data_IF_483685948844
#
_entry.id   IF_483685948844
#
_cell.length_a   1.000
_cell.length_b   1.000
_cell.length_c   1.000
_cell.angle_alpha   90.00
_cell.angle_beta   90.00
_cell.angle_gamma   90.00
#
_symmetry.space_group_name_H-M   'P 1'
#
loop_
_entity.id
_entity.type
_entity.pdbx_description
1 polymer ?
#
# COMPACT_ATOMS: atom_id res chain seq x y z
N UNK A 1 -5.79 4.99 -92.06
CA UNK A 1 -5.50 5.75 -91.09
C UNK A 1 -6.31 5.87 -89.72
N UNK A 2 -5.84 4.82 -88.93
CA UNK A 2 -5.59 4.57 -87.75
C UNK A 2 -5.45 5.86 -86.95
N UNK A 3 -5.96 5.79 -85.62
CA UNK A 3 -6.31 6.53 -84.39
C UNK A 3 -7.13 7.49 -84.52
N UNK A 4 -7.82 7.26 -82.91
CA UNK A 4 -9.21 8.40 -82.96
C UNK A 4 -10.43 7.93 -82.86
N UNK A 5 -10.83 6.68 -83.00
CA UNK A 5 -11.83 6.48 -82.40
C UNK A 5 -12.32 5.12 -81.50
N UNK A 6 -11.38 5.18 -80.06
CA UNK A 6 -11.22 4.13 -79.43
C UNK A 6 -11.25 4.74 -77.85
N UNK A 7 -12.00 6.42 -77.55
CA UNK A 7 -12.70 6.82 -76.49
C UNK A 7 -13.85 7.23 -75.81
N UNK A 8 -14.61 6.22 -76.43
CA UNK A 8 -16.12 7.02 -75.83
C UNK A 8 -17.39 5.50 -75.26
N UNK A 9 -16.69 4.10 -75.35
CA UNK A 9 -17.79 3.83 -74.90
C UNK A 9 -17.01 2.36 -73.32
N UNK A 10 -15.92 2.97 -72.81
CA UNK A 10 -15.47 2.58 -71.64
C UNK A 10 -15.54 3.29 -70.97
N UNK A 11 -15.88 4.51 -70.58
CA UNK A 11 -16.10 5.29 -69.28
C UNK A 11 -17.42 4.66 -68.57
N UNK A 12 -18.65 4.41 -69.11
CA UNK A 12 -19.57 4.00 -68.44
C UNK A 12 -20.23 2.84 -68.10
N UNK A 13 -19.15 1.67 -67.51
CA UNK A 13 -19.40 0.20 -67.15
C UNK A 13 -18.44 0.60 -66.07
N UNK A 14 -17.38 1.44 -65.87
CA UNK A 14 -16.30 1.41 -64.21
C UNK A 14 -17.17 1.91 -63.11
N UNK A 15 -17.57 2.95 -63.66
CA UNK A 15 -18.27 3.90 -62.48
C UNK A 15 -19.60 3.78 -61.92
N UNK A 16 -20.13 2.02 -62.02
CA UNK A 16 -21.39 1.41 -61.78
C UNK A 16 -21.26 0.55 -60.93
N UNK A 17 -19.65 -0.16 -60.56
CA UNK A 17 -19.54 -1.36 -59.79
C UNK A 17 -18.47 -0.66 -58.76
N UNK A 18 -17.95 0.15 -58.97
CA UNK A 18 -16.89 1.15 -57.77
C UNK A 18 -17.97 2.25 -56.64
N UNK A 19 -19.14 1.90 -56.84
CA UNK A 19 -19.88 2.24 -55.61
C UNK A 19 -20.61 1.61 -55.07
N UNK A 20 -20.67 0.43 -55.34
CA UNK A 20 -21.48 -0.86 -54.56
C UNK A 20 -20.77 -1.72 -53.79
N UNK A 21 -19.51 -1.43 -53.79
CA UNK A 21 -18.51 -2.40 -52.69
C UNK A 21 -17.59 -1.37 -51.95
N UNK A 22 -18.30 -0.51 -51.83
CA UNK A 22 -17.42 0.71 -50.54
C UNK A 22 -18.39 0.64 -49.58
N UNK A 23 -19.80 0.01 -49.47
CA UNK A 23 -20.78 0.11 -48.52
C UNK A 23 -20.86 -1.69 -47.94
N UNK A 24 -20.15 -1.80 -47.39
CA UNK A 24 -20.94 -3.60 -46.43
C UNK A 24 -18.93 -3.78 -45.90
N UNK A 25 -18.17 -2.53 -44.65
CA UNK A 25 -17.90 -3.22 -43.75
C UNK A 25 -17.68 -1.41 -43.13
N UNK A 26 -18.15 -0.83 -43.50
CA UNK A 26 -18.26 0.12 -41.92
C UNK A 26 -19.38 -0.73 -40.95
N UNK A 27 -18.67 -1.25 -40.56
CA UNK A 27 -19.26 -1.88 -38.45
C UNK A 27 -19.34 -0.67 -38.06
N UNK A 28 -20.43 0.27 -37.95
CA UNK A 28 -21.13 1.05 -37.30
C UNK A 28 -20.71 0.29 -35.66
N UNK A 29 -19.48 0.34 -34.91
CA UNK A 29 -18.93 0.34 -34.10
C UNK A 29 -19.67 1.92 -33.32
N UNK A 30 -21.17 1.85 -33.14
CA UNK A 30 -21.28 2.72 -32.35
C UNK A 30 -20.85 2.51 -31.24
N UNK A 31 -20.31 3.79 -30.70
CA UNK A 31 -19.85 3.87 -29.25
C UNK A 31 -20.56 2.96 -28.55
N UNK A 32 -20.18 2.00 -27.96
CA UNK A 32 -20.91 1.51 -26.78
C UNK A 32 -21.04 2.49 -25.76
N UNK A 33 -22.19 3.48 -25.77
CA UNK A 33 -22.67 4.39 -24.74
C UNK A 33 -21.86 3.67 -23.20
N UNK A 34 -20.77 4.75 -22.76
CA UNK A 34 -20.06 4.05 -22.13
C UNK A 34 -20.96 4.49 -20.81
N UNK A 35 -21.62 3.45 -20.19
CA UNK A 35 -22.32 3.51 -18.81
C UNK A 35 -20.72 4.04 -18.11
N UNK A 36 -20.86 5.27 -17.35
CA UNK A 36 -19.89 5.22 -16.28
C UNK A 36 -20.21 3.87 -15.82
N UNK A 37 -19.26 3.40 -14.79
CA UNK A 37 -19.60 2.22 -13.83
C UNK A 37 -20.42 3.44 -12.82
N UNK A 38 -21.05 2.54 -12.53
CA UNK A 38 -22.10 2.64 -11.29
C UNK A 38 -21.44 1.96 -9.56
N UNK A 39 -21.94 2.46 -8.60
CA UNK A 39 -22.27 2.08 -7.65
C UNK A 39 -23.64 0.91 -7.67
N UNK A 40 -23.29 -0.42 -7.31
CA UNK A 40 -24.02 -1.43 -7.03
C UNK A 40 -24.73 -1.88 -6.19
N UNK A 41 -25.96 -2.64 -5.80
CA UNK A 41 -26.12 -2.92 -4.74
C UNK A 41 -25.84 -4.41 -5.23
N UNK A 42 -25.16 -5.20 -4.33
CA UNK A 42 -25.29 -7.03 -4.73
C UNK A 42 -26.12 -7.74 -3.59
N UNK A 43 -27.55 -8.46 -3.45
CA UNK A 43 -28.31 -8.71 -2.82
C UNK A 43 -27.80 -10.24 -2.15
N UNK A 44 -27.13 -10.85 -2.81
CA UNK A 44 -26.76 -12.56 -3.00
C UNK A 44 -25.58 -12.56 -3.02
N UNK A 45 -24.55 -12.75 -1.88
CA UNK A 45 -23.30 -12.41 -1.59
C UNK A 45 -22.77 -13.87 -0.96
N UNK A 46 -23.98 -14.13 -0.70
CA UNK A 46 -23.33 -15.98 0.29
C UNK A 46 -24.08 -15.19 1.71
N UNK A 47 -23.49 -16.01 3.19
CA UNK A 47 -23.78 -15.89 4.38
C UNK A 47 -23.53 -14.42 4.76
N UNK A 48 -24.59 -14.17 5.32
CA UNK A 48 -24.85 -12.32 6.10
C UNK A 48 -25.83 -12.61 7.20
N UNK A 49 -25.03 -13.18 8.39
CA UNK A 49 -25.65 -13.36 9.55
C UNK A 49 -25.50 -11.99 10.41
N UNK A 50 -24.22 -10.95 9.73
CA UNK A 50 -24.29 -9.61 10.38
C UNK A 50 -25.90 -8.65 9.44
N UNK A 51 -26.78 -9.28 8.99
CA UNK A 51 -27.65 -8.32 7.61
C UNK A 51 -27.43 -7.10 7.47
N UNK A 52 -26.48 -7.08 6.62
CA UNK A 52 -25.71 -6.36 5.88
C UNK A 52 -26.27 -6.39 4.67
N UNK A 53 -25.88 -5.13 4.28
CA UNK A 53 -26.07 -4.70 2.61
C UNK A 53 -24.99 -4.41 1.88
N UNK A 54 -24.27 -4.97 0.43
CA UNK A 54 -23.11 -5.20 0.03
C UNK A 54 -23.29 -3.96 -1.20
N UNK A 55 -22.59 -2.76 -1.09
CA UNK A 55 -22.58 -2.31 -2.48
C UNK A 55 -21.58 -2.77 -3.20
N UNK A 56 -20.93 -2.67 -4.54
CA UNK A 56 -19.87 -2.67 -5.11
C UNK A 56 -19.63 -1.69 -6.61
N UNK A 57 -18.23 -1.11 -6.29
CA UNK A 57 -18.21 -0.65 -7.74
C UNK A 57 -16.98 -1.00 -8.49
N UNK A 58 -17.21 -1.06 -9.86
CA UNK A 58 -16.34 -2.29 -11.09
C UNK A 58 -15.95 -0.86 -11.81
N UNK A 59 -14.67 -0.59 -11.99
CA UNK A 59 -14.06 0.21 -13.13
C UNK A 59 -14.27 -0.37 -14.86
N UNK A 60 -14.72 0.10 -15.67
CA UNK A 60 -15.26 0.26 -17.04
C UNK A 60 -14.15 -1.02 -17.07
N UNK A 61 -12.76 -0.45 -17.25
CA UNK A 61 -11.26 -0.49 -17.72
C UNK A 61 -10.70 -1.29 -16.72
N UNK A 62 -11.14 -2.07 -16.03
CA UNK A 62 -10.81 -3.08 -15.04
C UNK A 62 -9.86 -4.20 -16.08
N UNK A 63 -8.50 -4.21 -15.70
CA UNK A 63 -7.34 -5.19 -15.41
C UNK A 63 -7.79 -6.55 -15.37
N UNK A 64 -7.46 -7.53 -15.95
CA UNK A 64 -7.29 -8.84 -15.36
C UNK A 64 -7.03 -9.05 -13.69
N UNK A 65 -7.34 -9.67 -13.23
CA UNK A 65 -7.02 -9.89 -11.61
C UNK A 65 -6.86 -8.55 -10.85
N UNK A 66 -7.87 -7.47 -10.76
CA UNK A 66 -8.18 -6.65 -9.70
C UNK A 66 -7.91 -6.88 -8.68
N UNK A 67 -7.30 -5.93 -7.73
CA UNK A 67 -7.20 -6.12 -6.66
C UNK A 67 -8.61 -5.72 -5.72
N UNK A 68 -9.17 -5.91 -4.64
CA UNK A 68 -9.99 -5.70 -3.99
C UNK A 68 -10.07 -4.53 -2.60
N UNK A 69 -10.71 -3.95 -2.37
CA UNK A 69 -11.03 -2.93 -1.58
C UNK A 69 -11.87 -2.74 -1.04
N UNK A 70 -11.89 -3.14 0.51
CA UNK A 70 -12.84 -3.64 1.47
C UNK A 70 -13.10 -1.68 2.17
N UNK A 71 -14.10 -1.07 1.75
CA UNK A 71 -14.25 0.78 2.25
C UNK A 71 -15.48 0.67 3.57
N UNK A 72 -15.00 0.25 4.67
CA UNK A 72 -15.76 0.37 5.61
C UNK A 72 -16.30 1.88 6.03
N UNK A 73 -17.79 2.35 6.12
CA UNK A 73 -18.37 3.64 6.75
C UNK A 73 -18.13 3.73 8.33
N UNK A 74 -18.29 4.89 8.58
CA UNK A 74 -18.93 5.25 10.29
C UNK A 74 -20.04 5.11 10.61
N UNK A 75 -20.22 5.28 12.01
CA UNK A 75 -21.22 5.18 12.96
C UNK A 75 -22.63 6.28 12.29
N UNK A 76 -23.86 5.85 11.69
CA UNK A 76 -24.97 6.78 11.48
C UNK A 76 -24.74 7.11 10.01
N UNK A 77 -23.92 6.64 8.99
CA UNK A 77 -23.27 6.64 7.67
C UNK A 77 -23.91 5.32 7.15
N UNK A 78 -23.66 5.49 5.94
CA UNK A 78 -23.24 3.77 5.00
C UNK A 78 -22.88 4.41 3.90
N UNK A 79 -22.63 2.96 3.34
CA UNK A 79 -22.33 2.22 1.85
C UNK A 79 -22.25 3.78 0.72
N UNK A 80 -23.28 4.25 0.79
CA UNK A 80 -23.68 5.04 -0.17
C UNK A 80 -22.72 6.73 0.70
N UNK A 81 -23.00 6.87 1.40
CA UNK A 81 -22.47 8.26 2.08
C UNK A 81 -21.00 8.41 1.89
N UNK A 82 -20.34 7.00 2.49
CA UNK A 82 -19.06 6.60 2.29
C UNK A 82 -18.39 6.74 1.00
N UNK A 83 -18.98 6.12 0.06
CA UNK A 83 -18.70 6.31 -1.87
C UNK A 83 -18.58 7.64 -2.07
N UNK A 84 -19.62 8.38 -1.82
CA UNK A 84 -19.46 10.25 -1.99
C UNK A 84 -18.58 10.70 -1.51
N UNK A 85 -18.07 10.30 -0.61
CA UNK A 85 -17.03 11.28 -0.14
C UNK A 85 -15.42 10.66 0.21
N UNK A 86 -15.42 9.64 0.50
CA UNK A 86 -13.85 9.54 0.43
C UNK A 86 -13.75 9.07 -0.96
N UNK A 87 -14.62 9.10 -2.29
CA UNK A 87 -14.29 8.83 -3.56
C UNK A 87 -13.10 8.14 -3.91
N UNK A 88 -13.13 6.90 -3.56
CA UNK A 88 -12.36 5.43 -4.00
C UNK A 88 -12.25 5.01 -5.17
N UNK A 89 -13.55 4.98 -5.70
CA UNK A 89 -14.03 5.02 -7.37
C UNK A 89 -13.12 5.58 -8.16
N UNK A 90 -13.12 6.99 -7.98
CA UNK A 90 -12.59 7.83 -8.98
C UNK A 90 -10.45 6.84 -9.12
N UNK A 91 -10.36 7.12 -7.16
CA UNK A 91 -9.01 6.32 -8.09
C UNK A 91 -9.37 4.78 -8.51
N UNK A 92 -10.02 4.07 -8.36
CA UNK A 92 -10.17 2.81 -9.00
C UNK A 92 -10.46 2.80 -10.52
N UNK A 93 -11.05 3.93 -11.16
CA UNK A 93 -11.10 4.36 -12.53
C UNK A 93 -9.57 4.21 -12.83
N UNK A 94 -8.51 5.13 -12.02
CA UNK A 94 -7.35 5.63 -12.25
C UNK A 94 -6.60 4.24 -12.10
N UNK A 95 -6.63 3.28 -11.40
CA UNK A 95 -5.86 2.57 -11.02
C UNK A 95 -6.10 0.41 -11.01
N UNK A 96 -7.31 0.86 -11.34
CA UNK A 96 -7.61 -0.54 -11.66
C UNK A 96 -8.47 -1.76 -11.01
N UNK A 97 -8.97 -1.25 -9.57
CA UNK A 97 -9.11 -2.00 -8.11
C UNK A 97 -10.45 -2.27 -8.16
N UNK A 98 -11.03 -2.81 -7.82
CA UNK A 98 -12.66 -3.04 -7.02
C UNK A 98 -12.64 -2.34 -5.90
N UNK A 99 -14.11 -1.98 -5.32
CA UNK A 99 -14.58 -1.46 -4.02
C UNK A 99 -15.74 -1.70 -3.92
N UNK A 100 -15.27 -2.42 -2.61
CA UNK A 100 -16.44 -3.24 -1.75
C UNK A 100 -16.85 -2.18 -0.69
N UNK A 101 -18.11 -2.15 -0.62
CA UNK A 101 -19.10 -1.09 0.73
C UNK A 101 -20.05 -1.93 1.18
N UNK A 102 -19.56 -2.59 2.30
CA UNK A 102 -20.26 -2.85 3.58
C UNK A 102 -21.48 -1.56 3.77
N UNK A 103 -22.90 -2.12 3.91
CA UNK A 103 -23.23 -1.01 4.85
C UNK A 103 -24.07 -1.65 5.78
N UNK A 104 -24.42 -1.20 6.96
CA UNK A 104 -24.79 -1.55 8.53
C UNK A 104 -26.57 -1.58 8.14
N UNK A 105 -27.27 -2.45 8.70
CA UNK A 105 -28.67 -2.26 8.84
C UNK A 105 -29.19 -1.54 9.45
N UNK A 106 -28.89 -2.00 11.04
CA UNK A 106 -29.29 -1.37 12.26
C UNK A 106 -29.28 -0.15 12.76
N UNK A 107 -30.24 0.37 13.59
CA UNK A 107 -29.91 1.81 13.80
C UNK A 107 -29.23 2.60 14.52
N UNK A 108 -28.32 1.83 14.48
CA UNK A 108 -26.77 2.59 15.20
C UNK A 108 -25.79 3.12 13.87
N UNK A 109 -26.10 2.16 12.92
CA UNK A 109 -25.11 1.93 11.92
C UNK A 109 -23.51 2.08 12.30
N UNK A 110 -23.53 1.74 13.55
CA UNK A 110 -22.05 1.41 13.75
C UNK A 110 -21.99 -0.41 13.91
N UNK A 111 -20.68 -0.42 13.16
CA UNK A 111 -20.46 -2.11 12.77
C UNK A 111 -20.28 -2.85 14.00
N UNK A 112 -20.31 -3.79 14.14
CA UNK A 112 -20.61 -4.69 14.99
C UNK A 112 -19.27 -5.21 15.22
N UNK A 113 -18.19 -4.53 16.63
CA UNK A 113 -16.77 -4.61 16.96
C UNK A 113 -16.87 -5.05 18.22
N UNK A 114 -17.96 -5.17 18.64
CA UNK A 114 -18.13 -5.61 20.16
C UNK A 114 -18.77 -7.37 20.78
N UNK A 115 -19.05 -7.55 19.88
CA UNK A 115 -19.97 -9.27 19.73
C UNK A 115 -18.71 -10.09 19.84
N UNK A 116 -18.36 -11.42 20.87
CA UNK A 116 -17.78 -12.25 20.20
C UNK A 116 -17.94 -13.27 18.74
N UNK A 117 -18.75 -13.01 18.27
CA UNK A 117 -19.13 -13.86 16.93
C UNK A 117 -18.56 -12.88 16.06
N UNK A 118 -18.22 -11.52 16.25
CA UNK A 118 -17.45 -10.87 14.89
C UNK A 118 -16.31 -10.67 15.29
N UNK A 119 -15.83 -10.27 16.28
CA UNK A 119 -14.15 -10.81 16.74
C UNK A 119 -13.71 -12.26 17.13
N UNK A 120 -14.62 -13.37 16.61
CA UNK A 120 -14.16 -14.64 16.53
C UNK A 120 -14.18 -15.11 15.30
N UNK A 121 -15.27 -14.72 13.91
CA UNK A 121 -15.45 -14.73 12.91
C UNK A 121 -16.43 -16.00 12.80
N UNK A 122 -16.83 -16.44 14.24
CA UNK A 122 -18.06 -17.21 14.10
C UNK A 122 -19.61 -16.73 13.57
N UNK A 123 -19.56 -15.47 13.21
CA UNK A 123 -20.76 -14.49 13.07
C UNK A 123 -20.44 -13.32 13.20
N UNK A 124 -21.50 -12.44 13.13
CA UNK A 124 -21.83 -10.91 13.02
C UNK A 124 -21.65 -10.30 11.77
N UNK A 125 -21.08 -9.08 11.55
CA UNK A 125 -20.75 -8.06 10.57
C UNK A 125 -18.98 -8.65 9.86
N UNK A 126 -18.22 -9.29 10.71
CA UNK A 126 -16.97 -9.86 9.90
C UNK A 126 -17.19 -10.96 8.92
N UNK A 127 -18.29 -12.02 9.40
CA UNK A 127 -18.22 -12.84 8.16
C UNK A 127 -19.30 -12.45 7.09
N UNK A 128 -20.13 -11.71 7.55
CA UNK A 128 -20.79 -10.90 6.65
C UNK A 128 -19.89 -9.82 5.28
N UNK A 129 -18.71 -9.56 6.30
CA UNK A 129 -17.97 -8.63 4.94
C UNK A 129 -17.12 -9.78 4.49
N UNK A 130 -16.72 -10.96 5.42
CA UNK A 130 -15.61 -12.16 4.63
C UNK A 130 -16.50 -12.70 3.26
N UNK A 131 -17.98 -12.98 3.00
CA UNK A 131 -18.55 -13.34 2.33
C UNK A 131 -18.79 -12.27 0.83
N UNK A 132 -18.65 -11.10 1.15
CA UNK A 132 -18.27 -9.98 0.61
C UNK A 132 -17.24 -9.80 -0.29
N UNK A 133 -16.46 -10.57 0.37
CA UNK A 133 -14.67 -10.59 -0.60
C UNK A 133 -14.94 -12.00 -1.40
N UNK A 134 -15.31 -12.96 -0.59
CA UNK A 134 -15.46 -14.08 -1.18
C UNK A 134 -16.06 -13.82 -3.00
N UNK A 135 -17.22 -13.31 -2.49
CA UNK A 135 -18.56 -12.81 -3.92
C UNK A 135 -17.38 -12.09 -4.85
N UNK A 136 -16.39 -10.88 -4.38
CA UNK A 136 -15.89 -10.27 -5.19
C UNK A 136 -14.21 -10.71 -5.99
N UNK A 137 -14.14 -12.30 -5.23
CA UNK A 137 -13.44 -12.93 -6.09
C UNK A 137 -13.78 -14.03 -6.99
N UNK A 138 -14.75 -14.47 -6.73
CA UNK A 138 -15.60 -15.80 -7.11
C UNK A 138 -16.20 -15.13 -8.37
N UNK A 139 -16.84 -14.08 -8.38
CA UNK A 139 -17.72 -13.39 -9.17
C UNK A 139 -17.35 -12.27 -9.64
N UNK A 140 -16.07 -11.71 -9.47
CA UNK A 140 -16.11 -10.19 -9.86
C UNK A 140 -14.90 -10.56 -10.94
N UNK A 141 -14.03 -11.59 -10.57
CA UNK A 141 -12.42 -12.01 -10.62
C UNK A 141 -11.47 -11.58 -10.32
N UNK A 142 -11.40 -11.04 -8.68
CA UNK A 142 -10.96 -10.00 -8.54
C UNK A 142 -9.53 -10.87 -7.45
N UNK A 143 -8.61 -10.45 -7.50
CA UNK A 143 -7.23 -10.86 -6.82
C UNK A 143 -7.41 -11.38 -5.43
N UNK A 144 -7.51 -12.76 -5.09
CA UNK A 144 -6.96 -13.23 -3.72
C UNK A 144 -5.94 -13.12 -2.91
N UNK A 145 -4.57 -12.62 -3.78
CA UNK A 145 -3.61 -12.47 -3.11
C UNK A 145 -3.43 -10.57 -3.06
N UNK A 146 -4.66 -10.27 -3.64
CA UNK A 146 -4.71 -8.36 -3.45
C UNK A 146 -5.83 -8.04 -2.89
N UNK A 147 -6.00 -8.80 -1.68
CA UNK A 147 -7.09 -7.81 -0.87
C UNK A 147 -6.75 -6.75 0.04
N UNK A 148 -7.10 -5.74 0.39
CA UNK A 148 -7.14 -4.80 1.29
C UNK A 148 -8.26 -4.50 2.19
N UNK A 149 -8.34 -3.78 3.31
CA UNK A 149 -9.33 -2.78 3.92
C UNK A 149 -9.34 -1.93 4.69
N UNK A 150 -10.13 -1.20 4.52
CA UNK A 150 -9.33 0.57 4.92
C UNK A 150 -11.21 1.08 5.89
N UNK A 151 -10.76 1.79 6.11
CA UNK A 151 -12.42 2.57 6.82
C UNK A 151 -11.96 3.49 8.28
N UNK A 152 -13.26 4.10 8.32
CA UNK A 152 -13.19 5.36 8.72
C UNK A 152 -13.68 5.17 10.52
N UNK A 153 -13.86 5.60 11.66
CA UNK A 153 -14.54 5.43 12.83
C UNK A 153 -14.62 3.98 12.94
N UNK A 154 -16.00 4.21 13.38
CA UNK A 154 -16.84 2.29 13.31
C UNK A 154 -16.10 1.39 12.04
N UNK A 155 -16.05 1.85 11.23
CA UNK A 155 -15.06 1.22 10.08
C UNK A 155 -14.10 1.31 10.24
N UNK A 156 -13.34 2.20 11.17
CA UNK A 156 -11.46 1.66 11.08
C UNK A 156 -11.82 0.75 12.16
N UNK A 157 -12.32 0.29 13.32
CA UNK A 157 -12.32 -0.76 14.25
C UNK A 157 -12.88 -1.87 13.29
N UNK A 158 -13.49 -1.59 12.46
CA UNK A 158 -14.41 -2.87 12.04
C UNK A 158 -12.86 -3.33 10.90
N UNK A 159 -12.46 -2.66 10.25
CA UNK A 159 -11.15 -2.95 9.84
C UNK A 159 -10.07 -3.75 10.17
N UNK A 160 -9.63 -3.20 11.44
CA UNK A 160 -8.57 -4.22 12.79
C UNK A 160 -9.22 -5.23 13.27
N UNK A 161 -10.30 -5.66 13.33
CA UNK A 161 -11.39 -6.85 13.62
C UNK A 161 -10.79 -7.43 12.32
N UNK A 162 -11.37 -7.12 10.74
CA UNK A 162 -11.17 -7.93 9.59
C UNK A 162 -10.16 -8.88 9.40
N UNK A 163 -8.71 -7.70 9.72
CA UNK A 163 -7.19 -7.94 9.69
C UNK A 163 -6.88 -8.87 10.83
N UNK A 164 -7.13 -8.71 11.95
CA UNK A 164 -7.23 -9.57 12.99
C UNK A 164 -7.99 -11.32 12.96
N UNK A 165 -9.23 -11.10 12.59
CA UNK A 165 -9.68 -12.36 12.22
C UNK A 165 -9.83 -13.23 11.06
N UNK A 166 -9.20 -12.58 9.74
CA UNK A 166 -8.94 -13.02 8.71
C UNK A 166 -7.56 -12.83 7.70
N UNK A 167 -6.49 -12.62 8.97
CA UNK A 167 -5.27 -12.56 7.78
C UNK A 167 -4.62 -13.10 7.37
N UNK A 168 -5.38 -14.69 6.59
CA UNK A 168 -5.45 -15.35 5.52
C UNK A 168 -5.71 -14.42 4.44
N UNK A 169 -6.94 -13.80 4.12
CA UNK A 169 -7.54 -12.96 3.35
C UNK A 169 -7.13 -11.91 3.10
N UNK A 170 -6.72 -10.64 4.15
CA UNK A 170 -6.12 -9.17 3.47
C UNK A 170 -4.93 -9.25 3.67
N UNK A 171 -4.01 -8.36 3.21
CA UNK A 171 -2.60 -8.42 2.87
C UNK A 171 -2.04 -6.84 3.17
N UNK A 172 -2.70 -5.78 3.56
CA UNK A 172 -2.87 -4.88 4.58
C UNK A 172 -4.30 -4.23 4.90
N UNK A 173 -3.96 -2.95 5.47
CA UNK A 173 -5.60 -2.15 5.69
C UNK A 173 -4.75 -0.69 6.49
N UNK A 174 -5.40 -0.06 6.44
CA UNK A 174 -5.52 0.99 7.07
C UNK A 174 -7.19 1.77 7.31
N UNK A 175 -6.54 2.35 8.74
CA UNK A 175 -7.56 2.89 9.64
C UNK A 175 -7.16 4.55 10.15
N UNK A 176 -8.66 5.24 9.54
CA UNK A 176 -8.65 6.91 10.20
C UNK A 176 -9.75 6.16 11.31
N UNK A 177 -8.94 7.19 12.48
CA UNK A 177 -9.64 7.34 13.29
C UNK A 177 -10.23 6.07 14.32
N UNK A 178 -9.78 4.76 14.46
CA UNK A 178 -9.81 3.20 14.73
C UNK A 178 -9.33 3.39 16.46
N UNK A 179 -9.97 2.18 16.70
CA UNK A 179 -9.22 1.60 18.30
C UNK A 179 -8.75 -0.07 17.86
N UNK A 180 -8.03 -0.60 18.73
CA UNK A 180 -7.08 -2.08 18.43
C UNK A 180 -8.22 -2.96 18.56
N UNK A 181 -8.10 -3.72 18.06
CA UNK A 181 -9.02 -5.13 17.69
C UNK A 181 -9.33 -5.99 19.03
N UNK A 182 -10.37 -6.16 19.33
CA UNK A 182 -10.48 -6.43 21.05
C UNK A 182 -11.19 -5.53 21.39
N UNK A 183 -10.65 -3.80 21.44
CA UNK A 183 -11.07 -3.16 22.72
C UNK A 183 -12.25 -2.76 22.68
N UNK A 184 -13.30 -2.79 21.81
CA UNK A 184 -14.87 -2.36 21.67
C UNK A 184 -15.02 -3.54 22.05
N UNK A 185 -14.77 -4.79 22.50
CA UNK A 185 -15.41 -5.98 23.39
C UNK A 185 -16.38 -5.62 24.60
N UNK A 186 -17.36 -6.50 24.29
CA UNK A 186 -18.69 -6.22 25.20
C UNK A 186 -18.84 -7.66 25.97
N UNK A 187 -19.85 -7.91 27.14
CA UNK A 187 -19.84 -9.29 27.24
C UNK A 187 -21.34 -9.07 27.52
N UNK A 188 -22.40 -7.56 27.41
CA UNK A 188 -23.13 -7.17 27.81
C UNK A 188 -24.75 -6.86 27.21
N UNK A 189 -23.75 -7.34 25.62
CA UNK A 189 -24.51 -6.95 24.64
C UNK A 189 -24.38 -5.66 23.94
N UNK A 190 -23.96 -4.51 24.90
CA UNK A 190 -23.66 -3.16 24.02
C UNK A 190 -22.69 -3.28 23.11
N UNK A 191 -23.71 -2.35 22.02
CA UNK A 191 -22.24 -1.93 21.01
C UNK A 191 -21.36 -0.74 20.73
N UNK A 192 -21.25 -0.18 22.06
CA UNK A 192 -20.15 0.71 22.78
C UNK A 192 -19.51 0.35 23.63
N UNK A 193 -18.49 0.52 23.56
CA UNK A 193 -17.26 0.46 24.90
C UNK A 193 -16.95 1.74 25.69
N UNK A 194 -17.35 2.48 25.90
CA UNK A 194 -16.96 4.05 26.50
C UNK A 194 -15.57 3.17 26.92
N UNK A 195 -14.98 3.06 28.01
CA UNK A 195 -13.40 2.38 28.52
C UNK A 195 -12.85 2.54 27.42
N UNK A 196 -13.12 1.82 26.14
CA UNK A 196 -12.05 2.04 24.86
C UNK A 196 -12.44 3.12 23.90
N UNK A 197 -13.28 3.57 23.59
CA UNK A 197 -13.60 5.00 22.77
C UNK A 197 -13.23 6.00 23.76
N UNK A 198 -13.16 6.15 24.90
CA UNK A 198 -12.31 7.46 26.30
C UNK A 198 -10.81 7.19 26.26
N UNK A 199 -10.25 5.93 25.61
CA UNK A 199 -8.84 5.79 25.36
C UNK A 199 -8.54 5.02 27.43
N UNK A 200 -9.34 4.37 28.13
CA UNK A 200 -8.94 4.49 29.35
C UNK A 200 -8.45 2.82 29.13
N UNK A 201 -8.25 1.68 28.59
CA UNK A 201 -7.87 0.04 28.35
C UNK A 201 -6.19 0.25 27.83
N UNK A 202 -5.70 0.46 28.21
CA UNK A 202 -4.33 0.19 28.68
C UNK A 202 -3.69 -1.10 28.85
N UNK A 203 -3.28 -1.74 27.70
CA UNK A 203 -2.56 -2.98 27.34
C UNK A 203 -1.49 -3.11 27.34
N UNK A 204 -0.12 -3.78 27.64
CA UNK A 204 0.77 -4.20 27.01
C UNK A 204 0.70 -4.64 25.53
N UNK A 205 1.96 -4.47 24.86
CA UNK A 205 2.07 -4.73 23.41
C UNK A 205 1.83 -6.61 22.93
N UNK A 206 2.22 -6.87 24.17
CA UNK A 206 1.94 -8.80 24.29
C UNK A 206 0.29 -9.29 24.61
N UNK A 207 -0.64 -8.45 25.19
CA UNK A 207 -1.74 -8.62 25.57
C UNK A 207 -2.45 -8.42 24.64
N UNK A 208 -1.96 -7.14 23.83
CA UNK A 208 -3.06 -6.55 22.70
C UNK A 208 -2.54 -8.06 21.01
N UNK A 209 -1.15 -8.20 21.25
CA UNK A 209 -0.56 -8.98 19.80
C UNK A 209 -1.39 -10.84 20.64
N UNK A 210 -1.79 -10.99 21.81
CA UNK A 210 -1.92 -11.98 22.15
C UNK A 210 -3.88 -12.10 21.47
N UNK A 211 -4.64 -11.45 22.09
CA UNK A 211 -5.92 -11.51 21.52
C UNK A 211 -5.93 -11.20 19.93
N UNK A 212 -4.73 -10.35 19.21
CA UNK A 212 -4.97 -10.59 17.57
C UNK A 212 -4.82 -12.25 17.69
N UNK A 213 -3.96 -13.12 17.70
CA UNK A 213 -3.52 -14.45 17.71
C UNK A 213 -4.31 -15.45 17.93
N UNK A 214 -5.09 -15.10 19.27
CA UNK A 214 -6.14 -15.63 19.97
C UNK A 214 -7.55 -15.98 19.14
N UNK A 215 -7.53 -14.89 17.92
CA UNK A 215 -8.88 -15.11 17.02
C UNK A 215 -8.25 -16.24 16.15
N UNK A 216 -7.46 -16.26 15.32
CA UNK A 216 -7.47 -17.56 14.55
C UNK A 216 -5.68 -18.23 15.05
N UNK A 217 -6.27 -19.26 16.21
CA UNK A 217 -4.88 -19.59 16.89
C UNK A 217 -3.96 -20.31 15.82
N UNK A 218 -4.50 -21.27 14.22
CA UNK A 218 -3.94 -21.83 14.05
C UNK A 218 -3.22 -20.78 12.72
N UNK A 219 -3.79 -19.96 12.20
CA UNK A 219 -2.65 -19.23 11.71
C UNK A 219 -1.19 -19.33 11.89
N UNK A 220 -0.24 -19.96 10.91
CA UNK A 220 1.16 -19.55 10.89
C UNK A 220 1.40 -18.51 9.84
N UNK A 221 0.38 -17.81 8.83
CA UNK A 221 1.23 -17.06 7.81
C UNK A 221 1.75 -15.76 8.10
N UNK A 222 2.06 -14.73 7.40
CA UNK A 222 2.10 -13.74 7.25
C UNK A 222 1.21 -12.70 7.22
N UNK A 223 1.22 -12.01 8.63
CA UNK A 223 0.06 -11.14 9.26
C UNK A 223 0.07 -9.78 8.11
N UNK A 224 -1.23 -9.54 8.29
CA UNK A 224 -1.57 -8.04 7.28
C UNK A 224 -0.54 -6.86 7.59
N UNK A 225 -0.32 -5.87 6.62
CA UNK A 225 0.29 -4.81 7.09
C UNK A 225 -0.64 -3.42 7.58
N UNK A 226 -0.38 -3.17 8.59
CA UNK A 226 -1.29 -1.72 9.15
C UNK A 226 -0.75 -0.48 9.15
N UNK A 227 -1.82 0.79 8.78
CA UNK A 227 -1.72 2.03 8.74
C UNK A 227 -2.91 2.61 9.21
N UNK A 228 -2.09 3.43 10.23
CA UNK A 228 -3.45 4.17 11.58
C UNK A 228 -2.98 5.32 11.43
N UNK A 229 -4.34 6.61 11.07
CA UNK A 229 -4.22 7.46 11.43
C UNK A 229 -5.24 7.96 12.21
N UNK A 230 -4.97 9.39 13.13
CA UNK A 230 -5.64 9.42 14.31
C UNK A 230 -4.73 10.86 14.67
N UNK A 231 -6.22 11.62 15.48
CA UNK A 231 -5.97 12.59 15.72
C UNK A 231 -5.96 13.39 16.93
N UNK A 232 -5.10 14.02 17.40
CA UNK A 232 -4.69 14.00 19.05
C UNK A 232 -5.65 15.18 19.63
N UNK A 233 -6.94 15.49 18.85
CA UNK A 233 -7.82 15.98 19.86
C UNK A 233 -9.23 15.15 19.81
N UNK A 234 -8.75 14.17 18.82
CA UNK A 234 -10.30 12.99 18.83
C UNK A 234 -11.17 13.33 19.99
N UNK A 235 -12.47 13.25 19.91
CA UNK A 235 -13.27 13.37 20.87
C UNK A 235 -14.36 12.07 21.03
N UNK A 236 -14.30 11.38 20.21
CA UNK A 236 -15.16 10.21 19.67
C UNK A 236 -14.39 8.83 20.16
N UNK A 237 -13.20 8.77 19.74
CA UNK A 237 -12.41 7.86 20.34
C UNK A 237 -10.64 8.49 20.47
N UNK A 238 -10.62 8.46 21.74
CA UNK A 238 -9.46 9.50 22.29
C UNK A 238 -8.55 9.01 21.59
N UNK A 239 -6.92 9.97 21.91
CA UNK A 239 -5.96 9.99 21.36
C UNK A 239 -4.98 8.85 21.91
N UNK A 240 -5.42 8.31 23.17
CA UNK A 240 -4.57 6.93 23.63
C UNK A 240 -4.69 5.50 22.65
N UNK A 241 -5.83 5.46 22.08
CA UNK A 241 -6.35 4.06 20.72
C UNK A 241 -5.13 4.34 20.10
N UNK A 242 -4.40 5.58 19.74
CA UNK A 242 -3.44 5.71 18.24
C UNK A 242 -2.56 4.54 19.34
N UNK A 243 -1.85 4.82 20.32
CA UNK A 243 -1.00 4.13 20.80
C UNK A 243 -0.92 2.60 20.73
N UNK A 244 -2.03 2.64 21.56
CA UNK A 244 -2.55 0.77 21.68
C UNK A 244 -2.50 0.21 20.45
N UNK A 245 -3.12 0.77 19.53
CA UNK A 245 -2.90 0.40 18.21
C UNK A 245 -1.86 -0.08 17.59
N UNK A 246 -0.83 1.19 17.57
CA UNK A 246 0.89 0.87 17.42
C UNK A 246 0.92 -0.62 17.98
N UNK A 247 1.34 -0.32 19.69
CA UNK A 247 1.26 -1.49 20.37
C UNK A 247 0.69 -3.00 19.86
N UNK A 248 -0.25 -3.03 19.83
CA UNK A 248 -1.09 -4.36 18.91
C UNK A 248 -0.14 -4.55 17.75
N UNK A 249 -0.07 -3.76 16.85
CA UNK A 249 0.49 -4.47 15.64
C UNK A 249 1.89 -4.39 15.31
N UNK A 250 2.56 -3.54 16.29
CA UNK A 250 3.85 -4.01 16.27
C UNK A 250 4.24 -5.38 17.13
N UNK A 251 3.82 -6.08 17.80
CA UNK A 251 3.68 -6.69 18.40
C UNK A 251 3.21 -8.01 17.72
N UNK A 252 2.07 -7.95 17.12
CA UNK A 252 1.60 -8.95 16.15
C UNK A 252 2.97 -9.14 15.09
N UNK A 253 3.29 -8.36 14.68
CA UNK A 253 4.58 -8.30 13.39
C UNK A 253 6.02 -8.66 14.00
N UNK A 254 5.96 -9.21 15.45
CA UNK A 254 7.32 -9.54 16.00
C UNK A 254 8.20 -8.17 16.53
N UNK A 255 8.34 -7.25 16.27
CA UNK A 255 8.93 -5.82 16.02
C UNK A 255 8.95 -5.38 17.14
N UNK A 256 9.40 -3.95 17.98
CA UNK A 256 9.16 -3.32 19.28
C UNK A 256 8.51 -1.87 18.75
N UNK A 257 8.27 -1.49 19.97
CA UNK A 257 7.74 0.04 19.78
C UNK A 257 8.88 1.32 18.96
N UNK A 258 9.84 1.08 18.51
CA UNK A 258 10.54 2.15 18.33
C UNK A 258 10.40 2.01 16.55
N UNK A 259 10.09 3.24 16.33
CA UNK A 259 9.75 3.69 14.82
C UNK A 259 11.73 3.71 14.17
N UNK A 260 11.51 2.87 12.90
CA UNK A 260 12.86 2.84 12.35
C UNK A 260 12.45 4.09 11.18
N UNK A 261 11.76 4.67 11.25
CA UNK A 261 11.58 5.94 10.51
C UNK A 261 10.72 6.92 11.09
N UNK A 262 10.94 8.32 11.83
CA UNK A 262 9.88 9.42 11.58
C UNK A 262 10.02 10.15 10.49
N UNK A 263 8.82 10.87 9.79
CA UNK A 263 9.16 12.30 9.45
C UNK A 263 7.85 12.73 9.25
N UNK A 264 7.50 13.87 8.98
CA UNK A 264 6.57 14.88 8.75
C UNK A 264 5.88 15.25 7.34
N UNK A 265 4.80 14.46 7.16
CA UNK A 265 4.30 14.40 5.59
C UNK A 265 3.35 15.63 5.68
N UNK A 266 3.13 16.44 6.35
CA UNK A 266 2.47 17.56 6.20
C UNK A 266 2.94 18.84 8.00
N UNK A 267 3.16 19.43 8.06
CA UNK A 267 3.44 20.60 9.27
C UNK A 267 2.78 20.10 10.51
N UNK A 268 1.62 19.48 10.41
CA UNK A 268 0.50 19.22 11.64
C UNK A 268 0.86 17.74 12.01
N UNK A 269 1.67 16.51 11.10
CA UNK A 269 1.25 15.20 11.30
C UNK A 269 2.69 14.99 11.13
N UNK A 270 2.18 14.00 12.09
CA UNK A 270 4.01 13.37 12.50
C UNK A 270 3.69 11.27 11.97
N UNK A 271 4.51 11.30 11.20
CA UNK A 271 4.36 9.71 10.32
C UNK A 271 5.35 8.59 11.42
N UNK A 272 5.02 7.62 12.06
CA UNK A 272 6.22 6.63 12.22
C UNK A 272 5.94 5.21 11.23
N UNK A 273 7.39 4.65 11.32
CA UNK A 273 6.71 3.41 10.79
C UNK A 273 7.92 2.17 11.39
N UNK A 274 7.60 1.20 11.57
CA UNK A 274 7.91 0.25 11.98
C UNK A 274 8.04 -0.99 11.69
N UNK A 275 9.31 -2.04 11.92
CA UNK A 275 9.58 -3.36 10.99
C UNK A 275 10.35 -3.12 9.93
N UNK A 276 9.92 -1.82 9.11
CA UNK A 276 10.65 -1.62 7.72
C UNK A 276 10.13 -0.17 7.59
N UNK A 277 11.44 0.35 6.19
CA UNK A 277 10.52 1.64 5.87
C UNK A 277 10.24 1.56 5.01
N UNK A 278 9.73 3.20 4.27
CA UNK A 278 9.22 3.14 2.83
C UNK A 278 7.73 2.53 2.99
N UNK A 279 7.46 2.21 1.46
CA UNK A 279 6.26 1.71 1.07
C UNK A 279 5.83 0.15 1.34
N UNK A 280 6.72 -0.19 2.35
CA UNK A 280 7.14 -1.97 3.21
C UNK A 280 6.87 -1.73 4.14
N UNK A 281 6.53 -0.59 5.11
CA UNK A 281 6.57 -0.63 6.40
C UNK A 281 5.23 -1.92 6.86
N UNK A 282 5.73 -2.15 7.86
CA UNK A 282 4.95 -3.57 8.56
C UNK A 282 3.57 -2.79 9.14
N UNK A 283 4.24 -1.48 9.72
CA UNK A 283 3.19 -0.63 10.52
C UNK A 283 3.32 0.58 10.05
N UNK A 284 2.46 1.16 9.95
CA UNK A 284 2.74 2.98 9.56
C UNK A 284 2.06 3.85 10.27
N UNK A 285 2.23 4.31 11.35
CA UNK A 285 1.48 5.56 12.50
C UNK A 285 1.48 6.69 11.77
N UNK A 286 0.25 7.73 11.67
CA UNK A 286 0.35 9.10 11.40
C UNK A 286 -0.76 9.92 12.34
N UNK A 287 0.08 10.26 13.32
CA UNK A 287 -0.67 11.37 13.97
C UNK A 287 -1.04 12.58 13.53
N UNK A 288 -2.36 13.47 13.80
CA UNK A 288 -2.12 14.48 13.32
C UNK A 288 -2.65 15.34 14.40
N UNK A 289 -1.59 16.59 14.58
CA UNK A 289 -1.96 17.42 15.65
C UNK A 289 -3.19 18.89 15.42
N UNK A 290 -3.74 18.52 16.76
CA UNK A 290 -4.88 19.74 16.63
C UNK A 290 -5.95 19.08 15.45
N UNK A 291 -6.52 18.14 15.72
CA UNK A 291 -7.03 17.16 14.45
C UNK A 291 -8.41 16.45 15.90
N UNK A 292 -9.50 16.49 15.69
CA UNK A 292 -10.44 15.88 15.87
C UNK A 292 -10.76 15.03 15.00
N UNK A 293 -12.33 13.94 15.47
CA UNK A 293 -12.89 13.22 14.50
C UNK A 293 -13.48 14.05 13.53
N UNK A 294 -13.44 13.80 12.42
CA UNK A 294 -12.20 12.56 11.28
C UNK A 294 -11.58 13.08 11.36
N UNK A 295 -10.35 12.40 11.18
CA UNK A 295 -8.79 12.85 10.47
C UNK A 295 -8.82 12.65 9.29
N UNK A 296 -8.00 13.80 8.03
CA UNK A 296 -8.36 14.00 6.89
C UNK A 296 -7.70 12.78 6.00
N UNK A 297 -8.87 12.80 4.87
CA UNK A 297 -8.04 11.11 3.74
C UNK A 297 -7.07 11.27 3.29
N UNK A 298 -6.56 10.49 3.44
CA UNK A 298 -4.94 10.27 2.72
C UNK A 298 -5.06 9.19 1.68
N UNK A 299 -5.93 8.98 1.03
CA UNK A 299 -6.30 8.17 -0.07
C UNK A 299 -5.24 7.64 -0.81
N UNK A 300 -4.22 8.61 -1.87
CA UNK A 300 -3.32 7.84 -2.25
C UNK A 300 -1.79 7.55 -1.67
N UNK A 301 -1.84 8.07 -0.16
CA UNK A 301 -1.13 7.41 0.90
C UNK A 301 -1.52 6.38 1.33
N UNK A 302 -2.60 5.65 1.47
CA UNK A 302 -3.68 4.27 1.76
C UNK A 302 -3.26 3.47 0.41
N UNK A 303 -3.50 4.21 -0.25
CA UNK A 303 -3.43 3.19 -1.85
C UNK A 303 -1.74 2.69 -2.09
N UNK A 304 -0.93 3.85 -2.00
CA UNK A 304 0.86 3.18 -2.07
C UNK A 304 0.77 2.56 -0.97
N UNK A 305 0.68 2.63 0.35
CA UNK A 305 0.59 1.48 1.72
C UNK A 305 0.09 0.39 0.70
N UNK A 306 -0.92 0.07 0.64
CA UNK A 306 -1.70 -0.85 0.02
C UNK A 306 -0.44 -1.81 -1.59
N UNK A 307 0.11 -0.66 -1.94
CA UNK A 307 1.19 -1.45 -3.03
C UNK A 307 0.13 -1.19 -4.71
N UNK A 308 -1.11 -0.48 -4.09
CA UNK A 308 -1.55 -0.46 -5.54
C UNK A 308 -1.54 1.07 -6.10
N UNK A 309 -0.45 1.81 -5.93
CA UNK A 309 -0.45 2.88 -6.31
C UNK A 309 1.76 3.06 -6.37
N UNK A 310 2.21 3.07 -7.23
CA UNK A 310 3.43 3.17 -7.03
C UNK A 310 3.84 4.24 -6.16
N UNK A 311 4.52 3.78 -4.72
CA UNK A 311 5.21 5.09 -3.72
C UNK A 311 6.13 5.65 -4.25
N UNK A 312 5.99 6.96 -4.21
CA UNK A 312 6.86 8.16 -4.22
C UNK A 312 8.25 7.30 -4.16
N UNK A 313 8.84 7.87 -4.90
CA UNK A 313 10.35 7.76 -4.69
C UNK A 313 10.66 8.42 -3.60
N UNK A 314 11.37 7.88 -2.54
CA UNK A 314 12.39 8.45 -1.71
C UNK A 314 13.49 8.87 -2.01
N UNK A 315 13.44 10.50 -2.20
CA UNK A 315 14.66 11.00 -2.80
C UNK A 315 15.75 11.56 -1.51
N UNK A 316 16.87 11.30 -1.72
CA UNK A 316 17.86 11.73 -0.67
C UNK A 316 19.53 11.10 -0.41
N UNK A 317 20.18 11.60 0.04
CA UNK A 317 21.35 11.20 0.40
C UNK A 317 21.48 10.25 1.25
N UNK A 318 22.46 9.28 0.88
CA UNK A 318 23.02 8.07 1.81
C UNK A 318 23.91 7.85 2.68
N UNK A 319 23.65 8.56 3.59
CA UNK A 319 25.18 9.12 4.67
C UNK A 319 25.51 8.14 5.62
N UNK A 320 26.36 7.81 5.54
CA UNK A 320 26.99 7.05 6.80
C UNK A 320 27.11 7.16 8.30
N UNK A 321 26.88 6.61 8.95
CA UNK A 321 26.73 6.81 10.32
C UNK A 321 28.19 7.17 11.05
N UNK A 322 29.37 6.56 10.38
CA UNK A 322 30.63 6.83 10.67
C UNK A 322 30.79 7.91 10.69
N UNK A 323 30.86 8.08 9.33
CA UNK A 323 31.47 9.09 8.72
C UNK A 323 30.82 10.10 8.68
N UNK A 324 30.04 10.24 8.66
CA UNK A 324 28.83 11.63 8.18
C UNK A 324 28.58 12.14 6.60
N UNK A 325 29.45 10.79 6.27
CA UNK A 325 29.62 11.61 4.74
C UNK A 325 28.61 10.32 3.88
N UNK A 326 28.54 10.93 2.56
CA UNK A 326 27.40 10.28 1.91
C UNK A 326 28.11 9.51 0.32
N UNK A 327 27.31 8.42 0.39
CA UNK A 327 27.65 7.69 -0.90
C UNK A 327 27.60 8.70 -2.29
N UNK A 328 28.74 8.49 -2.90
CA UNK A 328 28.97 9.21 -4.38
C UNK A 328 29.26 8.74 -5.02
N UNK A 329 29.21 9.24 -6.28
CA UNK A 329 29.40 9.07 -7.63
C UNK A 329 30.90 9.96 -8.44
N UNK A 330 32.13 9.23 -8.23
CA UNK A 330 32.70 10.23 -8.88
C UNK A 330 32.60 10.71 -10.23
N UNK A 331 32.63 11.96 -10.45
CA UNK A 331 32.62 12.82 -11.79
C UNK A 331 31.00 12.58 -11.65
N UNK A 332 30.46 12.65 -13.26
CA UNK A 332 28.76 12.91 -13.02
C UNK A 332 28.31 12.34 -12.99
N UNK A 333 28.88 10.68 -12.85
CA UNK A 333 27.98 9.73 -12.09
C UNK A 333 27.20 9.04 -13.13
N UNK A 334 27.14 9.39 -14.34
CA UNK A 334 26.28 8.67 -15.43
C UNK A 334 27.13 7.53 -16.12
N UNK A 335 28.07 6.99 -15.79
CA UNK A 335 28.89 6.27 -17.04
C UNK A 335 28.56 4.95 -16.17
N UNK A 336 28.65 3.54 -17.18
CA UNK A 336 28.51 2.52 -16.49
C UNK A 336 29.78 1.37 -15.72
N UNK A 337 29.32 1.30 -14.81
CA UNK A 337 30.65 0.83 -14.10
C UNK A 337 31.45 1.70 -12.73
N UNK A 338 30.65 2.94 -12.50
CA UNK A 338 31.32 3.94 -11.95
C UNK A 338 30.83 3.13 -10.49
N UNK A 339 32.31 3.24 -9.96
CA UNK A 339 32.25 2.68 -8.13
C UNK A 339 31.65 3.84 -7.85
N UNK A 340 30.99 3.71 -6.56
CA UNK A 340 30.31 4.75 -5.66
C UNK A 340 31.53 4.51 -4.22
N UNK A 341 31.55 5.81 -3.81
CA UNK A 341 32.50 6.23 -3.18
C UNK A 341 31.94 6.89 -1.52
N UNK A 342 32.89 7.17 -0.75
CA UNK A 342 32.45 8.33 0.48
C UNK A 342 32.92 9.24 0.30
N UNK A 343 31.95 10.78 0.26
CA UNK A 343 32.23 11.62 0.05
C UNK A 343 31.27 12.76 0.77
N UNK A 344 32.15 13.58 0.57
CA UNK A 344 31.06 14.98 1.52
C UNK A 344 29.95 14.91 1.22
N UNK A 345 28.75 15.23 1.67
CA UNK A 345 27.30 15.35 1.34
C UNK A 345 27.49 16.75 0.82
N UNK A 346 27.04 17.27 -0.11
CA UNK A 346 26.53 18.55 -0.67
C UNK A 346 25.53 18.62 -1.65
N UNK A 347 24.82 17.55 -1.54
CA UNK A 347 23.01 17.40 -2.25
C UNK A 347 23.38 17.39 -3.60
N UNK A 348 24.26 16.92 -4.63
CA UNK A 348 24.38 17.41 -5.64
C UNK A 348 23.71 15.97 -6.39
N UNK A 349 23.23 16.20 -7.51
CA UNK A 349 22.82 15.21 -8.42
C UNK A 349 23.56 13.67 -8.47
N UNK A 350 25.06 13.84 -8.16
CA UNK A 350 25.44 12.34 -8.12
C UNK A 350 26.02 11.65 -6.60
N UNK A 351 25.18 12.69 -5.80
CA UNK A 351 24.45 11.39 -4.16
C UNK A 351 23.23 11.82 -3.74
N UNK A 352 22.87 12.29 -4.70
CA UNK A 352 21.26 11.93 -3.99
C UNK A 352 20.76 10.70 -5.30
N UNK A 353 20.47 9.99 -4.62
CA UNK A 353 19.85 8.89 -4.34
C UNK A 353 17.88 8.82 -4.35
N UNK A 354 17.32 8.23 -5.86
CA UNK A 354 15.68 7.78 -5.37
C UNK A 354 15.85 6.27 -5.16
N UNK A 355 14.98 6.13 -4.11
CA UNK A 355 14.84 4.66 -3.67
C UNK A 355 13.21 4.52 -4.61
N UNK A 356 13.22 3.81 -5.65
CA UNK A 356 11.50 3.23 -6.19
C UNK A 356 11.04 2.21 -5.03
N UNK A 357 10.01 2.43 -5.62
CA UNK A 357 9.00 1.39 -5.01
C UNK A 357 9.53 -0.10 -5.16
N UNK A 358 10.25 -0.20 -6.35
CA UNK A 358 10.60 -1.79 -6.62
C UNK A 358 11.70 -2.06 -5.70
N UNK A 359 12.74 -0.66 -5.24
CA UNK A 359 13.45 -0.98 -4.07
C UNK A 359 14.65 -0.68 -4.96
N UNK A 360 15.11 -0.05 -6.21
CA UNK A 360 15.80 0.31 -7.06
C UNK A 360 16.42 1.81 -6.19
N UNK A 361 18.10 1.59 -6.10
CA UNK A 361 18.82 3.07 -5.74
C UNK A 361 18.87 4.04 -7.05
N UNK A 362 18.32 4.82 -7.36
CA UNK A 362 18.40 5.60 -8.86
C UNK A 362 19.34 6.85 -8.67
N UNK A 363 19.84 7.40 -9.43
CA UNK A 363 21.43 8.32 -9.28
C UNK A 363 21.49 8.41 -10.73
N UNK A 364 21.26 9.85 -10.97
CA UNK A 364 21.22 10.33 -12.70
C UNK A 364 20.93 9.25 -13.72
N UNK A 365 19.93 9.08 -13.63
CA UNK A 365 19.48 7.66 -14.48
C UNK A 365 19.72 6.39 -14.89
N UNK A 366 20.65 6.03 -13.70
CA UNK A 366 21.35 4.91 -13.61
C UNK A 366 20.90 4.07 -11.88
N UNK A 367 21.32 3.01 -12.42
CA UNK A 367 20.76 2.39 -10.78
C UNK A 367 22.16 1.64 -10.22
N UNK A 368 22.39 1.86 -8.92
CA UNK A 368 23.33 1.21 -8.14
C UNK A 368 23.43 -0.12 -8.03
N UNK A 369 24.12 -1.09 -7.90
CA UNK A 369 24.63 -2.53 -8.62
C UNK A 369 25.35 -3.12 -7.63
N UNK A 370 25.28 -4.21 -7.28
CA UNK A 370 26.27 -5.58 -7.09
C UNK A 370 27.12 -5.98 -8.00
N UNK A 371 28.38 -5.11 -8.71
CA UNK A 371 28.70 -5.88 -9.85
C UNK A 371 28.88 -6.64 -10.47
N UNK A 372 28.19 -6.84 -11.39
CA UNK A 372 28.30 -8.41 -12.36
C UNK A 372 27.51 -9.36 -11.96
N UNK A 373 26.82 -9.21 -11.07
CA UNK A 373 25.62 -9.99 -10.03
C UNK A 373 27.12 -11.12 -8.82
N UNK A 374 27.96 -10.08 -8.56
CA UNK A 374 28.92 -10.68 -7.84
C UNK A 374 28.44 -11.29 -6.17
N UNK A 375 28.52 -12.45 -6.07
CA UNK A 375 28.23 -12.84 -4.26
C UNK A 375 29.38 -12.70 -3.43
N UNK A 376 30.91 -12.50 -3.85
CA UNK A 376 31.60 -12.40 -2.84
C UNK A 376 32.30 -11.19 -1.94
N UNK A 377 32.24 -11.15 -0.69
CA UNK A 377 32.74 -9.94 -0.13
C UNK A 377 33.85 -9.33 -0.48
N UNK A 378 33.52 -8.13 -0.85
CA UNK A 378 34.24 -7.18 -1.67
C UNK A 378 33.91 -6.87 -3.02
N UNK A 379 32.73 -7.43 -3.28
CA UNK A 379 32.22 -7.22 -4.58
C UNK A 379 31.88 -5.67 -4.87
N UNK A 380 32.08 -4.93 -5.68
CA UNK A 380 32.04 -3.39 -5.85
C UNK A 380 30.64 -2.76 -5.93
N UNK A 381 30.26 -1.82 -5.55
CA UNK A 381 29.17 -1.34 -5.51
C UNK A 381 28.78 -0.19 -6.16
N UNK A 382 28.87 -0.43 -7.56
CA UNK A 382 28.66 0.44 -8.98
C UNK A 382 27.40 0.86 -9.61
N UNK A 383 27.26 2.01 -10.15
CA UNK A 383 26.36 1.52 -11.05
C UNK A 383 26.14 1.49 -12.43
N UNK A 384 24.72 0.63 -12.89
CA UNK A 384 24.41 0.47 -14.44
C UNK A 384 23.37 0.81 -15.17
N UNK A 385 23.06 0.52 -16.10
CA UNK A 385 21.80 1.16 -17.25
C UNK A 385 20.49 0.25 -15.73
N UNK A 386 19.43 0.89 -15.23
CA UNK A 386 18.12 0.55 -14.85
C UNK A 386 17.94 -1.33 -15.80
N UNK A 387 17.94 -2.29 -14.93
CA UNK A 387 17.36 -3.67 -15.75
C UNK A 387 16.10 -4.01 -14.81
N UNK A 388 16.26 -3.97 -13.48
CA UNK A 388 15.08 -4.33 -12.43
C UNK A 388 15.95 -6.08 -11.71
N UNK A 389 16.65 -6.10 -12.55
CA UNK A 389 17.58 -7.22 -12.13
C UNK A 389 17.67 -7.64 -10.51
N UNK A 390 18.06 -8.66 -10.23
CA UNK A 390 17.54 -8.60 -8.52
C UNK A 390 19.01 -7.97 -7.98
N UNK A 391 20.38 -8.17 -8.41
CA UNK A 391 21.64 -7.21 -8.37
C UNK A 391 21.34 -5.85 -8.41
N UNK A 392 20.04 -4.88 -8.61
CA UNK A 392 20.38 -3.79 -8.68
C UNK A 392 19.28 -3.33 -7.37
N UNK A 393 18.39 -4.43 -7.03
CA UNK A 393 17.38 -4.32 -5.79
C UNK A 393 18.03 -4.01 -4.48
N UNK A 394 18.09 -3.46 -3.51
CA UNK A 394 18.20 -3.13 -2.31
C UNK A 394 17.25 -2.95 -1.50
N UNK A 395 17.78 -3.96 -0.12
CA UNK A 395 16.44 -3.67 1.28
C UNK A 395 17.33 -2.76 1.85
N UNK A 396 16.98 -1.47 1.91
CA UNK A 396 17.36 -0.02 2.91
C UNK A 396 16.33 -0.79 4.20
N UNK A 397 16.88 -1.74 5.39
CA UNK A 397 16.65 -1.85 6.36
C UNK A 397 16.74 -1.03 7.76
N UNK A 398 15.81 -1.20 8.79
CA UNK A 398 15.60 -0.67 9.71
C UNK A 398 16.69 -0.62 11.11
N UNK A 399 17.55 -1.48 10.86
CA UNK A 399 19.05 -1.66 11.60
C UNK A 399 19.94 -0.58 11.19
N UNK A 400 19.63 -0.12 9.60
CA UNK A 400 20.50 0.99 9.13
C UNK A 400 21.36 0.24 8.29
N UNK A 401 21.41 -1.37 7.81
CA UNK A 401 21.87 -1.63 7.02
C UNK A 401 21.31 -1.52 5.58
N UNK A 402 21.97 -1.67 4.58
CA UNK A 402 21.30 -1.56 2.87
C UNK A 402 22.12 -3.00 2.33
N UNK A 403 21.01 -4.09 2.44
CA UNK A 403 21.30 -5.12 1.76
C UNK A 403 20.97 -5.40 0.30
N UNK A 404 21.63 -5.81 -0.13
CA UNK A 404 21.44 -6.45 -1.59
C UNK A 404 20.19 -7.55 -1.86
N UNK A 405 19.49 -7.64 -3.15
CA UNK A 405 18.31 -8.66 -2.68
C UNK A 405 19.04 -9.83 -3.33
N UNK A 406 20.10 -9.92 -4.33
CA UNK A 406 20.59 -10.97 -5.28
C UNK A 406 21.40 -11.55 -3.81
N UNK A 407 22.02 -11.28 -3.29
CA UNK A 407 23.52 -12.25 -2.55
C UNK A 407 23.24 -11.79 -0.86
N UNK A 408 22.24 -10.78 -0.56
CA UNK A 408 21.89 -10.82 0.82
C UNK A 408 23.25 -9.63 1.48
N UNK A 409 24.35 -9.73 0.96
CA UNK A 409 25.18 -8.56 1.36
C UNK A 409 25.07 -7.27 1.47
N UNK A 410 25.57 -6.73 2.71
CA UNK A 410 25.34 -5.41 2.95
C UNK A 410 26.31 -4.08 2.36
N UNK A 411 26.14 -2.98 2.05
CA UNK A 411 26.57 -2.03 1.34
C UNK A 411 27.33 -1.60 2.69
N UNK A 412 29.31 -1.44 2.35
CA UNK A 412 29.72 -1.67 3.34
C UNK A 412 31.18 0.14 2.57
N UNK A 413 31.36 0.52 3.76
CA UNK A 413 32.59 1.71 3.92
C UNK A 413 34.15 0.53 4.01
N UNK A 414 33.98 0.14 3.03
CA UNK A 414 35.24 -0.80 2.92
C UNK A 414 36.67 -0.65 4.38
N UNK A 415 36.65 -1.85 4.60
CA UNK A 415 37.75 -1.38 5.73
C UNK A 415 37.19 -0.53 6.76
N UNK A 416 36.26 -0.42 6.83
CA UNK A 416 35.84 0.91 8.26
C UNK A 416 36.11 2.51 7.86
N UNK A 417 36.30 2.73 6.58
CA UNK A 417 36.54 4.12 5.88
C UNK A 417 36.15 5.05 6.34
N UNK A 418 36.47 5.96 6.65
CA UNK A 418 35.69 7.52 7.33
C UNK A 418 36.15 8.93 6.09
N UNK A 419 37.25 8.35 5.29
CA UNK A 419 37.72 9.39 4.17
C UNK A 419 36.85 9.68 2.96
N UNK A 420 37.31 10.98 2.74
CA UNK A 420 36.56 10.95 1.43
C UNK A 420 37.63 9.94 0.35
N UNK A 421 36.70 9.33 -0.65
CA UNK A 421 37.60 8.09 -1.80
C UNK A 421 37.47 7.20 -0.84
N UNK A 422 37.09 6.68 0.13
CA UNK A 422 36.64 5.14 0.52
C UNK A 422 35.89 4.76 -0.09
N UNK A 423 36.35 3.69 -0.24
CA UNK A 423 35.49 2.64 -1.91
C UNK A 423 34.22 2.21 -0.83
N UNK A 424 33.01 2.00 -1.58
CA UNK A 424 31.91 1.31 -1.03
C UNK A 424 32.12 -0.15 -1.89
N UNK A 425 31.74 -1.27 -1.11
CA UNK A 425 31.11 -2.51 -1.36
C UNK A 425 29.82 -3.01 -0.88
N UNK A 426 30.11 -4.55 -1.06
CA UNK A 426 29.44 -5.43 -0.35
C UNK A 426 30.08 -6.18 0.34
N UNK A 427 29.44 -6.52 1.69
CA UNK A 427 30.24 -7.75 2.39
C UNK A 427 29.22 -8.10 3.21
N UNK A 428 29.39 -9.24 4.07
CA UNK A 428 28.93 -9.73 5.67
C UNK A 428 28.35 -8.77 6.46
N UNK A 429 26.98 -8.77 6.55
CA UNK A 429 26.31 -7.99 7.29
C UNK A 429 27.09 -8.17 8.61
N UNK A 430 27.63 -7.43 9.28
CA UNK A 430 28.18 -7.04 10.60
C UNK A 430 27.68 -6.43 11.61
N UNK A 431 26.94 -5.67 11.28
CA UNK A 431 26.27 -4.61 12.06
C UNK A 431 27.15 -3.30 12.34
N UNK A 432 28.57 -3.32 12.02
CA UNK A 432 29.21 -2.48 12.56
C UNK A 432 28.68 -1.07 11.83
N UNK A 433 29.49 -0.16 12.43
CA UNK A 433 28.85 1.82 11.97
C UNK A 433 29.50 1.97 10.47
N UNK A 434 30.12 0.86 9.60
CA UNK A 434 30.61 1.19 8.33
C UNK A 434 29.36 0.57 7.15
N UNK A 435 28.89 0.42 8.10
CA UNK A 435 27.39 -1.01 6.99
C UNK A 435 26.13 0.47 7.75
N UNK A 436 26.19 1.31 8.49
CA UNK A 436 24.84 1.88 8.95
C UNK A 436 25.11 3.45 7.70
N UNK A 437 23.82 3.17 7.67
CA UNK A 437 23.46 4.24 6.68
C UNK A 437 22.13 5.03 6.41
N UNK A 438 22.18 5.79 6.40
CA UNK A 438 20.18 7.01 6.59
C UNK A 438 20.32 7.80 5.46
N UNK A 439 18.75 7.41 4.83
CA UNK A 439 18.62 7.73 3.79
C UNK A 439 18.02 9.30 3.99
N UNK A 440 18.19 10.95 3.59
CA UNK A 440 17.87 11.83 4.16
C UNK A 440 17.97 13.37 2.88
#
# INVERSE_FOLDING_TARGET
MTAVHQWRRSAAAVFAVALTLASALAVFMAPKAAHAAQLTQITEFGDNPGNLEMYVYVPDNIGPNPAILVSNHWCTGSATNLYDWMQFDEMADQYGYIVVYPSVTRASKCFDVASQASLSGTGGDSVSIKSMVDYAIDELGGDPDRVFATGISSGAMMTNVLLGVYPEVFKAGSVYAGVPFTCFATTDGSEWNSTCATGMIDRTPQEWGDAVRSANPGYDGPWPRMQIFHGTEDQALYYPNFQEQIDQWTNVHGTDQVAEFTDHPEPNATRTRYGTIGGQALVEAVSYEGVDHSVPHRLLETLRFFGLVSAEPIVGEIAGAASKRCVHLPGTGTVNGTQAVLWKCNGGANQTFTQTASGELQVNGKCLEAKDSGTANGTKAVIDDCSRGTSQLWNVNADGTITNVHNGLCLDAFGGGTNNGTEIILWICTGGSNQQWTLR
#
